data_IF_011393883398
#
_entry.id   IF_011393883398
#
_cell.length_a   1.000
_cell.length_b   1.000
_cell.length_c   1.000
_cell.angle_alpha   90.00
_cell.angle_beta   90.00
_cell.angle_gamma   90.00
#
_symmetry.space_group_name_H-M   'P 1'
#
loop_
_entity.id
_entity.type
_entity.pdbx_description
1 polymer ?
#
# COMPACT_ATOMS: atom_id res chain seq x y z
N UNK A 1 -12.88 -16.94 11.18
CA UNK A 1 -13.41 -15.65 11.18
C UNK A 1 -12.29 -15.43 10.26
N UNK A 2 -13.14 -14.47 8.98
CA UNK A 2 -11.92 -14.34 7.77
C UNK A 2 -11.44 -12.97 8.25
N UNK A 3 -10.20 -12.91 8.06
CA UNK A 3 -9.62 -11.77 7.68
C UNK A 3 -10.17 -10.22 7.26
N UNK A 4 -11.48 -10.28 6.79
CA UNK A 4 -12.05 -9.52 5.65
C UNK A 4 -12.97 -8.97 6.72
N UNK A 5 -13.46 -9.67 7.96
CA UNK A 5 -14.26 -8.90 8.94
C UNK A 5 -13.42 -8.20 9.83
N UNK A 6 -12.21 -8.29 10.20
CA UNK A 6 -11.40 -7.37 10.62
C UNK A 6 -11.00 -6.25 10.83
N UNK A 7 -11.09 -5.66 8.98
CA UNK A 7 -10.93 -4.55 8.70
C UNK A 7 -11.98 -4.04 8.43
N UNK A 8 -13.03 -4.27 8.45
CA UNK A 8 -14.64 -3.54 8.07
C UNK A 8 -14.85 -2.85 9.58
N UNK A 9 -14.29 -3.61 10.51
CA UNK A 9 -15.47 -3.46 12.06
C UNK A 9 -14.75 -2.54 12.87
N UNK A 10 -13.54 -1.60 12.27
CA UNK A 10 -12.86 -0.76 13.18
C UNK A 10 -13.07 0.94 12.17
N UNK A 11 -13.89 1.15 11.37
CA UNK A 11 -14.33 2.29 10.81
C UNK A 11 -15.31 2.44 11.04
N UNK A 12 -15.82 3.12 11.82
CA UNK A 12 -17.65 3.85 12.02
C UNK A 12 -17.78 4.94 10.83
N UNK A 13 -17.42 5.69 10.19
CA UNK A 13 -17.12 6.15 8.94
C UNK A 13 -16.92 5.64 7.48
N UNK A 14 -16.39 4.51 7.00
CA UNK A 14 -15.78 4.26 5.70
C UNK A 14 -16.26 5.16 4.46
N UNK A 15 -18.16 5.37 4.97
CA UNK A 15 -18.36 6.00 3.44
C UNK A 15 -17.92 7.29 3.59
N UNK A 16 -17.95 7.85 4.49
CA UNK A 16 -17.62 9.52 4.62
C UNK A 16 -15.80 9.61 4.24
N UNK A 17 -15.28 8.60 4.81
CA UNK A 17 -13.59 8.93 4.40
C UNK A 17 -13.42 8.25 2.96
N UNK A 18 -14.18 7.67 2.43
CA UNK A 18 -14.11 7.14 1.21
C UNK A 18 -14.84 8.46 0.10
N UNK A 19 -15.77 8.89 0.71
CA UNK A 19 -16.00 10.28 -0.36
C UNK A 19 -14.77 11.64 -0.23
N UNK A 20 -14.34 11.74 1.25
CA UNK A 20 -13.35 12.40 1.09
C UNK A 20 -12.03 11.84 0.32
N UNK A 21 -12.01 10.67 0.41
CA UNK A 21 -10.57 10.11 -0.25
C UNK A 21 -10.70 11.01 -1.87
N UNK A 22 -11.96 10.57 -2.52
CA UNK A 22 -12.32 10.97 -3.63
C UNK A 22 -11.91 12.22 -4.24
N UNK A 23 -12.63 12.92 -3.03
CA UNK A 23 -12.68 14.93 -3.03
C UNK A 23 -11.38 14.98 -2.77
N UNK A 24 -10.27 14.62 -2.10
CA UNK A 24 -9.00 14.84 -1.94
C UNK A 24 -8.05 14.68 -2.83
N UNK A 25 -8.38 13.89 -3.50
CA UNK A 25 -7.80 13.25 -4.96
C UNK A 25 -8.05 13.79 -5.95
N UNK A 26 -9.49 14.20 -6.08
CA UNK A 26 -9.60 14.96 -6.88
C UNK A 26 -9.33 16.91 -7.28
N UNK A 27 -9.54 17.29 -5.79
CA UNK A 27 -9.64 18.83 -6.04
C UNK A 27 -7.78 19.15 -5.57
N UNK A 28 -6.85 18.16 -4.44
CA UNK A 28 -5.32 18.52 -4.28
C UNK A 28 -4.46 17.58 -5.24
N UNK A 29 -5.11 16.49 -5.76
CA UNK A 29 -3.94 15.84 -6.53
C UNK A 29 -4.52 15.56 -7.91
N UNK A 30 -5.50 16.37 -8.63
CA UNK A 30 -5.80 16.34 -9.83
C UNK A 30 -5.83 15.01 -10.46
N UNK A 31 -6.49 13.54 -9.33
CA UNK A 31 -5.61 12.72 -10.12
C UNK A 31 -7.14 11.91 -10.00
N UNK A 32 -7.87 11.00 -10.58
CA UNK A 32 -8.70 9.31 -10.00
C UNK A 32 -8.12 8.19 -9.84
N UNK A 33 -8.22 7.85 -8.56
CA UNK A 33 -7.64 6.52 -8.25
C UNK A 33 -8.98 5.67 -8.22
N UNK A 34 -8.84 4.51 -8.92
CA UNK A 34 -9.69 3.63 -8.76
C UNK A 34 -8.99 2.47 -7.74
N UNK A 35 -9.85 2.74 -6.71
CA UNK A 35 -9.88 1.64 -5.53
C UNK A 35 -9.87 0.20 -6.54
N UNK A 36 -8.93 -0.49 -6.52
CA UNK A 36 -9.29 -1.99 -7.71
C UNK A 36 -8.40 -2.55 -6.59
N UNK A 37 -9.76 -3.34 -5.17
CA UNK A 37 -9.28 -3.93 -4.36
C UNK A 37 -8.52 -4.99 -4.44
N UNK A 38 -8.67 -5.79 -5.80
CA UNK A 38 -8.74 -7.21 -6.16
C UNK A 38 -7.73 -7.26 -7.01
N UNK A 39 -6.36 -7.98 -6.97
CA UNK A 39 -5.28 -8.50 -7.75
C UNK A 39 -5.64 -10.27 -7.53
N UNK A 40 -5.97 -10.63 -8.82
CA UNK A 40 -6.08 -12.14 -8.70
C UNK A 40 -4.38 -12.84 -8.68
N UNK A 41 -3.45 -12.10 -8.13
CA UNK A 41 -2.23 -12.64 -7.88
C UNK A 41 -1.75 -13.38 -7.19
N UNK A 42 -1.41 -14.63 -6.75
CA UNK A 42 -1.32 -15.69 -6.13
C UNK A 42 -0.48 -15.33 -5.05
N UNK A 43 0.26 -14.86 -6.09
CA UNK A 43 2.10 -14.34 -4.37
C UNK A 43 1.96 -12.52 -4.34
N UNK A 44 1.76 -12.01 -5.52
CA UNK A 44 1.79 -11.04 -5.58
C UNK A 44 1.22 -9.48 -4.85
N UNK A 45 -0.25 -10.30 -4.51
CA UNK A 45 -0.89 -9.46 -3.59
C UNK A 45 -0.74 -8.33 -2.37
N UNK A 46 0.30 -8.87 -1.66
CA UNK A 46 0.74 -8.38 -0.54
C UNK A 46 1.74 -6.89 -0.95
N UNK A 47 2.35 -7.34 -2.15
CA UNK A 47 3.85 -6.30 -2.88
C UNK A 47 2.65 -5.25 -3.24
N UNK A 48 1.37 -5.57 -4.04
CA UNK A 48 0.85 -4.67 -5.25
C UNK A 48 -0.43 -3.95 -3.68
N UNK A 49 -1.10 -4.17 -2.53
CA UNK A 49 -1.54 -3.51 -1.33
C UNK A 49 -0.49 -2.76 -0.74
N UNK A 50 1.19 -2.60 -0.09
CA UNK A 50 1.57 -2.28 0.11
C UNK A 50 2.58 -0.73 -0.63
N UNK A 51 2.79 -1.49 -2.24
CA UNK A 51 3.08 -0.40 -3.66
C UNK A 51 2.06 0.78 -2.95
N UNK A 52 0.45 0.27 -3.44
CA UNK A 52 -0.78 1.22 -3.45
C UNK A 52 -0.68 2.66 -2.11
N UNK A 53 -0.60 1.55 -0.84
CA UNK A 53 -0.52 2.43 0.20
C UNK A 53 0.77 3.80 0.02
N UNK A 54 1.99 3.36 -0.43
CA UNK A 54 2.83 4.32 -0.61
C UNK A 54 2.62 5.11 -1.67
N UNK A 55 2.09 4.65 -2.58
CA UNK A 55 1.59 5.53 -4.11
C UNK A 55 0.38 6.49 -3.36
N UNK A 56 -0.76 6.16 -2.54
CA UNK A 56 -1.73 7.28 -1.34
C UNK A 56 -0.85 7.98 -0.39
N UNK A 57 0.50 7.83 -0.04
CA UNK A 57 0.50 8.84 1.13
C UNK A 57 0.77 9.78 0.93
N UNK A 58 0.71 10.13 -0.07
CA UNK A 58 0.41 12.30 -0.18
C UNK A 58 -0.58 12.80 0.00
N UNK A 59 -2.00 11.36 -0.67
CA UNK A 59 -3.47 11.87 -0.33
C UNK A 59 -4.14 11.63 1.38
N UNK A 60 -3.00 10.59 1.89
CA UNK A 60 -3.49 10.26 3.26
C UNK A 60 -3.35 11.44 4.09
N UNK A 61 -1.98 12.14 4.21
CA UNK A 61 -1.59 13.40 4.72
C UNK A 61 -2.46 14.36 4.57
N UNK A 62 -2.91 14.97 3.21
CA UNK A 62 -3.73 15.72 2.36
C UNK A 62 -5.12 15.52 2.94
N UNK A 63 -5.56 14.27 3.46
CA UNK A 63 -6.51 14.24 4.33
C UNK A 63 -6.73 14.77 5.41
N UNK A 64 -5.31 13.56 6.34
CA UNK A 64 -5.17 15.01 7.44
C UNK A 64 -5.02 15.89 7.43
N UNK A 65 -4.84 16.66 6.99
CA UNK A 65 -4.64 18.06 7.08
C UNK A 65 -5.83 18.64 6.48
N UNK A 66 -6.64 18.22 5.95
CA UNK A 66 -7.97 18.89 5.65
C UNK A 66 -9.07 18.50 6.84
N UNK A 67 -8.78 17.30 7.46
CA UNK A 67 -9.84 17.20 8.42
C UNK A 67 -9.78 18.21 9.42
N UNK A 68 -8.15 18.52 9.54
CA UNK A 68 -7.93 19.95 10.49
C UNK A 68 -8.08 21.38 10.50
N UNK A 69 -7.97 21.67 9.03
CA UNK A 69 -7.91 22.59 8.79
C UNK A 69 -9.30 23.17 7.47
N UNK A 70 -10.25 22.32 7.01
CA UNK A 70 -11.36 22.21 6.28
C UNK A 70 -12.59 22.02 6.80
N UNK A 71 -13.01 23.09 6.64
CA UNK A 71 -14.75 22.90 7.21
C UNK A 71 -15.97 21.97 6.61
N UNK A 72 -15.41 21.87 5.26
CA UNK A 72 -15.89 20.64 4.16
C UNK A 72 -15.84 19.71 4.81
N UNK A 73 -14.71 19.02 6.07
CA UNK A 73 -14.93 17.98 6.59
C UNK A 73 -14.62 18.10 8.43
N UNK A 74 -15.21 18.88 9.15
CA UNK A 74 -15.22 19.15 10.29
C UNK A 74 -15.90 18.02 10.53
N UNK A 75 -16.77 17.17 10.34
CA UNK A 75 -17.96 15.92 11.08
C UNK A 75 -16.89 14.91 10.53
N UNK A 76 -16.07 14.70 9.98
CA UNK A 76 -14.82 13.83 9.81
C UNK A 76 -13.84 13.04 10.55
N UNK A 77 -14.00 11.97 11.70
CA UNK A 77 -13.39 11.94 12.52
C UNK A 77 -12.47 10.57 11.95
N UNK A 78 -11.16 10.90 11.97
CA UNK A 78 -10.63 9.79 11.87
C UNK A 78 -9.45 9.13 12.76
N UNK A 79 -9.80 7.91 12.88
CA UNK A 79 -9.13 6.75 14.06
C UNK A 79 -7.68 7.09 14.57
N UNK A 80 -7.34 8.15 15.87
CA UNK A 80 -6.15 8.22 16.21
C UNK A 80 -4.77 7.93 15.64
N UNK A 81 -4.81 6.10 16.09
CA UNK A 81 -4.05 5.06 15.35
C UNK A 81 -3.41 5.68 14.02
N UNK A 82 -4.68 5.70 12.95
CA UNK A 82 -4.42 6.19 12.01
C UNK A 82 -3.75 7.16 11.39
N UNK A 83 -4.35 8.28 12.38
CA UNK A 83 -3.80 9.45 12.28
C UNK A 83 -2.22 9.70 12.29
N UNK A 84 -2.03 9.35 13.53
CA UNK A 84 -1.08 8.59 14.02
C UNK A 84 0.30 8.08 12.95
N UNK A 85 -0.57 7.25 12.29
CA UNK A 85 0.46 6.47 11.59
C UNK A 85 1.18 6.65 10.15
N UNK A 86 -0.12 7.91 9.54
CA UNK A 86 -0.21 8.86 8.55
C UNK A 86 1.35 9.73 8.94
N UNK A 87 1.72 10.44 9.68
CA UNK A 87 2.44 10.70 9.57
C UNK A 87 3.86 10.26 10.45
N UNK A 88 4.23 9.25 10.93
CA UNK A 88 5.03 8.30 11.28
C UNK A 88 6.41 8.38 10.40
N UNK A 89 7.20 8.70 10.22
CA UNK A 89 8.34 8.38 9.45
C UNK A 89 8.56 7.25 8.97
N UNK A 90 9.32 6.43 10.60
CA UNK A 90 9.54 5.18 10.87
C UNK A 90 8.58 4.18 10.06
N UNK A 91 7.18 4.10 10.29
CA UNK A 91 6.31 3.40 10.18
C UNK A 91 6.11 3.34 8.07
N UNK A 92 6.67 4.59 7.33
CA UNK A 92 6.54 4.93 6.43
C UNK A 92 8.15 4.17 5.38
N UNK A 93 9.39 4.15 6.47
CA UNK A 93 10.21 3.95 5.83
C UNK A 93 9.87 1.83 6.23
N UNK A 94 10.08 1.43 6.79
CA UNK A 94 9.41 -0.03 7.07
C UNK A 94 8.92 -0.27 6.05
N UNK A 95 7.40 0.40 5.69
CA UNK A 95 6.45 0.19 4.47
C UNK A 95 7.12 0.16 3.34
N UNK A 96 8.38 1.18 2.90
CA UNK A 96 9.25 1.16 1.55
C UNK A 96 9.95 -0.49 1.55
N UNK A 97 10.60 -0.61 2.84
CA UNK A 97 11.35 -1.47 2.69
C UNK A 97 10.90 -2.69 2.59
N UNK A 98 9.93 -2.94 2.94
CA UNK A 98 9.10 -4.38 2.83
C UNK A 98 8.39 -4.06 1.78
N UNK A 99 8.35 -3.54 0.52
CA UNK A 99 7.75 -3.52 -0.44
C UNK A 99 8.95 -3.74 -1.06
N UNK A 100 10.03 -3.30 -1.25
CA UNK A 100 11.14 -3.28 -2.14
C UNK A 100 11.31 -4.95 -2.20
N UNK A 101 11.48 -5.39 -1.14
CA UNK A 101 11.54 -6.91 -0.29
C UNK A 101 10.43 -7.77 -0.95
N UNK A 102 9.33 -7.32 -1.35
CA UNK A 102 8.38 -8.29 -1.63
C UNK A 102 8.26 -8.04 -3.15
N UNK A 103 8.79 -7.03 -3.42
CA UNK A 103 8.77 -6.29 -5.32
C UNK A 103 9.52 -7.93 -5.77
N UNK A 104 10.66 -7.95 -5.09
CA UNK A 104 12.09 -8.95 -5.46
C UNK A 104 11.68 -9.62 -5.36
N UNK A 105 10.70 -10.42 -4.47
CA UNK A 105 10.40 -11.77 -4.13
C UNK A 105 9.72 -12.33 -5.15
N UNK A 106 8.56 -11.13 -5.68
CA UNK A 106 7.32 -11.78 -6.44
C UNK A 106 8.11 -11.39 -8.15
N UNK A 107 9.16 -10.63 -8.16
CA UNK A 107 9.77 -10.95 -9.24
C UNK A 107 10.16 -12.05 -10.28
N UNK A 108 11.03 -12.91 -8.40
CA UNK A 108 11.82 -13.85 -8.93
C UNK A 108 10.75 -15.24 -9.01
N UNK A 109 9.82 -15.28 -8.09
CA UNK A 109 8.76 -16.26 -7.97
C UNK A 109 7.91 -16.18 -9.72
N UNK A 110 7.69 -14.89 -10.13
CA UNK A 110 7.07 -14.97 -11.48
C UNK A 110 7.77 -15.45 -12.62
N UNK A 111 9.33 -15.16 -12.48
CA UNK A 111 10.09 -15.18 -13.36
C UNK A 111 10.57 -17.31 -13.05
N UNK A 112 10.61 -17.99 -12.07
CA UNK A 112 10.61 -19.19 -11.80
C UNK A 112 9.22 -20.05 -12.14
N UNK A 113 7.88 -19.03 -12.02
CA UNK A 113 6.86 -19.63 -12.44
C UNK A 113 6.53 -20.41 -14.17
N UNK A 114 7.69 -20.19 -15.00
CA UNK A 114 7.38 -19.71 -16.29
C UNK A 114 7.88 -21.06 -16.63
N UNK A 115 7.39 -21.96 -18.20
CA UNK A 115 7.33 -22.94 -18.65
C UNK A 115 8.99 -23.51 -18.85
N UNK A 116 9.76 -22.15 -18.89
CA UNK A 116 10.91 -22.21 -19.80
C UNK A 116 12.00 -22.37 -18.36
N UNK A 117 12.07 -22.12 -17.17
CA UNK A 117 12.79 -22.49 -15.95
C UNK A 117 13.58 -23.55 -15.92
N UNK A 118 15.01 -22.80 -16.50
CA UNK A 118 16.42 -24.00 -15.93
C UNK A 118 16.67 -23.71 -14.33
N UNK A 119 17.89 -24.51 -13.92
CA UNK A 119 18.49 -24.75 -13.05
C UNK A 119 19.19 -23.45 -12.91
N UNK A 120 19.73 -22.73 -14.03
CA UNK A 120 20.45 -21.71 -13.97
C UNK A 120 19.91 -20.27 -14.04
N UNK A 121 18.39 -20.42 -14.22
CA UNK A 121 17.69 -19.80 -13.88
C UNK A 121 17.15 -19.35 -12.07
N UNK A 122 17.14 -20.29 -11.56
CA UNK A 122 17.34 -20.54 -9.87
C UNK A 122 18.33 -19.91 -9.46
N UNK A 123 19.81 -20.12 -9.99
CA UNK A 123 20.60 -20.10 -8.99
C UNK A 123 20.70 -18.51 -9.77
N UNK A 124 20.73 -17.81 -11.04
CA UNK A 124 20.50 -15.92 -10.98
C UNK A 124 19.77 -15.32 -10.16
N UNK A 125 18.48 -15.83 -9.77
CA UNK A 125 17.43 -15.37 -8.95
C UNK A 125 17.84 -15.61 -7.61
N UNK A 126 18.27 -16.71 -6.78
CA UNK A 126 19.36 -16.38 -5.56
C UNK A 126 20.27 -15.54 -5.70
N UNK A 127 21.15 -14.90 -6.52
CA UNK A 127 22.28 -14.77 -6.64
C UNK A 127 21.49 -12.26 -6.56
N UNK A 128 20.51 -12.70 -7.48
CA UNK A 128 19.80 -11.16 -7.50
C UNK A 128 19.40 -10.80 -6.39
N UNK A 129 18.72 -12.21 -5.58
CA UNK A 129 18.23 -11.61 -4.44
C UNK A 129 19.25 -11.32 -2.84
N UNK A 130 20.14 -12.18 -3.22
CA UNK A 130 21.74 -11.84 -2.08
C UNK A 130 22.43 -11.20 -2.26
N UNK A 131 22.56 -10.33 -3.62
CA UNK A 131 23.10 -9.08 -3.92
C UNK A 131 22.19 -7.84 -3.66
N UNK A 132 21.04 -7.85 -3.76
CA UNK A 132 19.70 -6.76 -3.14
C UNK A 132 20.17 -7.01 -1.47
N UNK A 133 20.14 -7.53 -0.50
CA UNK A 133 20.19 -7.60 0.81
C UNK A 133 21.38 -7.34 0.78
N UNK A 134 22.99 -7.62 0.24
CA UNK A 134 24.26 -7.42 0.87
C UNK A 134 24.50 -5.93 0.88
N UNK A 135 23.47 -5.36 -0.04
CA UNK A 135 23.69 -3.96 -1.10
C UNK A 135 22.94 -2.80 -0.33
N UNK A 136 21.70 -3.02 0.85
CA UNK A 136 20.86 -2.08 1.27
C UNK A 136 21.51 -1.85 2.62
#
# INVERSE_FOLDING_TARGET
>A
MSINVFIVYKINAVHLLTSMFEVVCAEKHGKTYSLILFTKTRWGTGHFMLHRNLLLKSVLVSMRNSIDHDDKFKDVAMEPELRSAILDVSFWKSTFALEKLLKLLCMTIGHLEGDETTFSALFASFLVTAHHFSSN
#
